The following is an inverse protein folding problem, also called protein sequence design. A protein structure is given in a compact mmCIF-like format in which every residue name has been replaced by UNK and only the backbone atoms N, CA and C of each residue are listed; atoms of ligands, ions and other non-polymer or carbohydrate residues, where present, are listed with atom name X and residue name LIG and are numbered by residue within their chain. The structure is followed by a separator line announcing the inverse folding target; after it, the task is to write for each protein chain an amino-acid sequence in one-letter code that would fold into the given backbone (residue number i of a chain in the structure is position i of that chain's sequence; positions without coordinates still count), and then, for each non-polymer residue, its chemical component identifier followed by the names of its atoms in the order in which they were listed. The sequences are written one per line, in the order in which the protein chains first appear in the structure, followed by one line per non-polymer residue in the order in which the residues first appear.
data_IF_213695835511
#
_entry.id   IF_213695835511
#
_cell.length_a   1.000
_cell.length_b   1.000
_cell.length_c   1.000
_cell.angle_alpha   90.00
_cell.angle_beta   90.00
_cell.angle_gamma   90.00
#
_symmetry.space_group_name_H-M   'P 1'
#
loop_
_entity.id
_entity.type
_entity.pdbx_description
1 polymer ?
#
# COMPACT_ATOMS: atom_id res chain seq x y z
N UNK A 1 42.76 20.87 4.20
CA UNK A 1 41.21 20.93 2.87
C UNK A 1 40.09 20.41 3.97
N UNK A 2 39.27 21.46 3.87
CA UNK A 2 37.72 21.06 5.03
C UNK A 2 36.80 20.53 3.88
N UNK A 3 36.43 19.06 4.27
CA UNK A 3 35.45 18.55 3.42
C UNK A 3 34.11 19.32 3.50
N UNK A 4 33.88 20.01 1.81
CA UNK A 4 32.29 20.37 1.45
C UNK A 4 31.45 18.88 1.67
N UNK A 5 30.66 19.09 2.91
CA UNK A 5 29.13 18.14 3.30
C UNK A 5 28.25 18.39 1.87
N UNK A 6 28.33 18.16 1.03
CA UNK A 6 26.88 18.33 0.05
C UNK A 6 25.72 18.44 0.91
N UNK A 7 24.95 19.14 1.40
CA UNK A 7 23.90 19.18 2.23
C UNK A 7 22.84 19.75 0.70
N UNK A 8 22.53 18.75 -0.08
CA UNK A 8 21.19 19.49 -1.18
C UNK A 8 20.15 20.15 -0.46
N UNK A 9 19.91 21.28 -0.84
CA UNK A 9 18.78 21.97 -0.10
C UNK A 9 17.56 21.05 -0.97
N UNK A 10 16.68 21.15 0.06
CA UNK A 10 15.51 20.65 -0.50
C UNK A 10 14.42 21.61 -0.84
N UNK A 11 13.93 20.95 -1.88
CA UNK A 11 13.50 21.86 -3.15
C UNK A 11 11.54 21.82 -2.28
N UNK A 12 11.13 23.02 -2.82
CA UNK A 12 9.44 23.01 -2.11
C UNK A 12 8.91 21.96 -2.19
N UNK A 13 8.87 21.73 -3.80
CA UNK A 13 8.09 20.19 -3.65
C UNK A 13 8.20 18.80 -2.97
N UNK A 14 9.69 18.85 -2.46
CA UNK A 14 9.86 17.88 -1.36
C UNK A 14 9.52 18.01 -0.30
N UNK A 15 9.80 19.06 0.50
CA UNK A 15 8.38 19.88 1.56
C UNK A 15 7.63 19.73 1.36
N UNK A 16 6.54 19.82 0.29
CA UNK A 16 5.17 19.32 0.71
C UNK A 16 4.82 17.58 0.48
N UNK A 17 6.07 16.75 0.18
CA UNK A 17 5.66 15.22 -0.14
C UNK A 17 6.03 15.06 1.36
N UNK A 18 6.91 15.33 2.11
CA UNK A 18 7.56 15.39 3.75
C UNK A 18 5.99 15.14 4.26
N UNK A 19 5.31 16.88 4.57
CA UNK A 19 3.93 16.90 4.75
C UNK A 19 3.38 15.97 4.55
N UNK A 20 2.74 15.48 3.31
CA UNK A 20 1.61 14.83 3.17
C UNK A 20 2.45 13.52 3.54
N UNK A 21 3.69 12.75 3.60
CA UNK A 21 3.69 11.44 4.15
C UNK A 21 3.66 11.79 5.73
N UNK A 22 4.14 12.82 6.44
CA UNK A 22 3.70 12.97 7.54
C UNK A 22 2.56 12.87 7.91
N UNK A 23 1.45 13.48 7.62
CA UNK A 23 -0.30 13.67 7.74
C UNK A 23 -0.53 12.00 7.29
N UNK A 24 -0.37 11.08 6.16
CA UNK A 24 -0.50 10.09 5.73
C UNK A 24 -0.40 9.38 7.52
N UNK A 25 1.78 9.04 7.23
CA UNK A 25 1.50 8.60 8.54
C UNK A 25 0.42 8.53 9.69
N UNK A 26 0.47 9.69 10.47
CA UNK A 26 0.09 10.15 11.93
C UNK A 26 -1.75 9.39 11.38
N UNK A 27 -2.03 9.95 10.06
CA UNK A 27 -3.84 8.28 9.76
C UNK A 27 -3.45 7.40 9.75
N UNK A 28 -2.38 6.82 9.57
CA UNK A 28 -2.45 5.64 9.64
C UNK A 28 -2.01 4.86 11.16
N UNK A 29 -1.39 5.88 11.61
CA UNK A 29 -1.30 5.38 12.85
C UNK A 29 -1.97 5.44 14.18
N UNK A 30 -3.25 5.98 13.45
CA UNK A 30 -4.41 6.12 14.55
C UNK A 30 -5.22 4.91 14.31
N UNK A 31 -4.62 4.02 13.42
CA UNK A 31 -5.63 2.77 12.96
C UNK A 31 -4.49 1.44 13.52
N UNK A 32 -3.43 1.61 13.30
CA UNK A 32 -2.30 0.44 13.92
C UNK A 32 -0.70 1.14 14.76
N UNK A 33 -0.82 1.22 15.33
CA UNK A 33 0.44 2.02 16.38
C UNK A 33 1.75 1.02 16.11
N UNK A 34 1.71 -0.14 15.49
CA UNK A 34 2.78 -1.23 15.19
C UNK A 34 3.27 -0.34 13.72
N UNK A 35 2.83 0.73 13.10
CA UNK A 35 3.39 1.24 11.71
C UNK A 35 4.16 2.38 12.30
N UNK A 36 5.32 2.34 11.38
CA UNK A 36 6.63 2.69 11.83
C UNK A 36 6.96 3.88 10.61
N UNK A 37 6.54 3.18 9.47
CA UNK A 37 6.91 4.20 8.39
C UNK A 37 5.77 4.04 7.12
N UNK A 38 5.81 5.04 6.38
CA UNK A 38 4.88 4.64 4.93
C UNK A 38 6.25 4.72 3.93
N UNK A 39 6.42 3.45 3.35
CA UNK A 39 7.51 3.05 2.45
C UNK A 39 7.03 3.73 1.06
N UNK A 40 5.71 3.25 0.86
CA UNK A 40 5.20 4.31 -0.84
C UNK A 40 3.85 4.42 -0.68
N UNK A 41 3.30 5.13 -1.37
CA UNK A 41 2.12 5.63 -1.72
C UNK A 41 1.57 5.24 -3.03
N UNK A 42 0.30 5.33 -3.33
CA UNK A 42 -0.37 5.02 -4.45
C UNK A 42 -1.71 6.06 -4.44
N UNK A 43 -1.84 6.86 -5.47
CA UNK A 43 -3.23 7.72 -5.31
C UNK A 43 -4.56 7.37 -5.66
N UNK A 44 -4.48 6.25 -6.36
CA UNK A 44 -6.15 5.71 -6.72
C UNK A 44 -5.51 4.35 -6.91
N UNK A 45 -6.39 3.38 -5.89
CA UNK A 45 -6.74 2.01 -6.11
C UNK A 45 -8.08 1.44 -6.63
N UNK A 46 -8.26 0.46 -7.10
CA UNK A 46 -9.48 -0.53 -7.30
C UNK A 46 -8.89 -1.83 -6.58
N UNK A 47 -9.87 -2.68 -5.68
CA UNK A 47 -9.81 -4.00 -5.55
C UNK A 47 -10.23 -4.62 -6.23
N UNK A 48 -10.02 -5.65 -7.03
CA UNK A 48 -10.36 -6.81 -7.17
C UNK A 48 -10.46 -8.04 -6.73
N UNK A 49 -11.51 -9.26 -6.95
CA UNK A 49 -11.65 -10.63 -6.01
C UNK A 49 -11.66 -11.42 -7.32
N UNK A 50 -10.95 -12.49 -7.55
CA UNK A 50 -10.89 -13.18 -8.91
C UNK A 50 -11.88 -14.30 -8.19
N UNK A 51 -13.11 -14.67 -8.41
CA UNK A 51 -13.90 -15.62 -8.40
C UNK A 51 -13.42 -16.86 -9.03
N UNK A 52 -13.12 -18.13 -8.25
CA UNK A 52 -12.70 -19.45 -8.65
C UNK A 52 -14.06 -20.19 -9.41
N UNK A 53 -14.87 -20.13 -8.80
CA UNK A 53 -16.48 -20.95 -9.43
C UNK A 53 -17.09 -20.46 -11.04
N UNK A 54 -16.93 -18.81 -11.15
CA UNK A 54 -16.89 -17.69 -12.27
C UNK A 54 -15.84 -17.71 -13.38
N UNK A 55 -15.01 -18.11 -12.91
CA UNK A 55 -13.54 -17.64 -13.62
C UNK A 55 -13.80 -16.71 -13.76
N UNK A 56 -13.83 -15.69 -13.05
CA UNK A 56 -14.21 -13.97 -13.59
C UNK A 56 -13.64 -12.99 -12.10
N UNK A 57 -13.13 -12.14 -12.60
CA UNK A 57 -12.64 -11.00 -11.81
C UNK A 57 -14.30 -9.94 -11.26
N UNK A 58 -14.73 -10.17 -9.85
CA UNK A 58 -15.38 -9.55 -9.38
C UNK A 58 -15.27 -8.15 -8.89
N UNK A 59 -15.42 -7.00 -9.01
CA UNK A 59 -15.11 -5.84 -8.44
C UNK A 59 -15.26 -6.06 -6.86
N UNK A 60 -14.48 -5.14 -6.31
CA UNK A 60 -14.82 -5.38 -4.43
C UNK A 60 -15.06 -4.05 -4.39
N UNK A 61 -16.31 -3.95 -3.56
CA UNK A 61 -16.30 -2.13 -2.95
C UNK A 61 -15.62 -1.49 -2.48
N UNK A 62 -14.24 -1.62 -2.54
CA UNK A 62 -13.15 -1.00 -1.90
C UNK A 62 -12.55 0.01 -3.11
N UNK A 63 -12.21 1.52 -3.05
CA UNK A 63 -11.42 1.83 -3.65
C UNK A 63 -11.30 3.14 -2.91
N UNK A 64 -9.74 3.83 -3.36
CA UNK A 64 -9.38 4.57 -2.73
C UNK A 64 -7.93 4.83 -2.83
N UNK A 65 -6.93 4.93 -1.47
CA UNK A 65 -5.71 5.11 -1.43
C UNK A 65 -5.12 3.72 -0.85
N UNK A 66 -3.75 3.56 -1.58
CA UNK A 66 -2.79 2.49 -0.75
C UNK A 66 -1.67 2.51 -0.62
N UNK A 67 -1.58 2.59 0.51
CA UNK A 67 0.10 2.74 1.46
C UNK A 67 1.10 1.42 1.87
N UNK A 68 1.99 1.21 1.17
CA UNK A 68 3.37 0.13 1.58
C UNK A 68 4.00 0.89 2.87
N UNK A 69 3.68 0.09 4.20
CA UNK A 69 3.92 0.53 5.22
C UNK A 69 5.16 -0.71 5.96
N UNK A 70 5.77 -0.01 6.44
CA UNK A 70 6.78 -0.58 7.97
C UNK A 70 6.09 -0.95 8.75
N UNK A 71 6.02 -1.91 10.05
CA UNK A 71 6.02 -2.36 11.29
C UNK A 71 6.93 -2.80 12.19
N UNK A 72 6.37 -2.40 13.38
CA UNK A 72 7.39 -3.21 14.49
C UNK A 72 7.06 -5.12 14.47
N UNK A 73 5.74 -4.98 14.94
CA UNK A 73 5.32 -6.19 14.67
C UNK A 73 5.35 -7.40 13.56
N UNK A 74 4.92 -8.15 13.55
CA UNK A 74 5.21 -9.33 12.11
C UNK A 74 3.55 -9.07 11.69
N UNK A 75 3.19 -9.06 10.79
CA UNK A 75 4.05 -9.05 9.19
C UNK A 75 4.74 -7.86 9.52
N UNK A 76 5.83 -7.86 9.13
CA UNK A 76 6.83 -6.32 9.13
C UNK A 76 6.21 -5.25 8.24
N UNK A 77 6.31 -5.59 7.06
CA UNK A 77 5.60 -5.31 5.84
C UNK A 77 4.30 -5.61 5.58
N UNK A 78 3.54 -4.01 5.06
CA UNK A 78 1.90 -4.23 4.87
C UNK A 78 1.48 -3.63 3.66
N UNK A 79 0.58 -4.07 2.93
CA UNK A 79 -0.28 -3.27 2.33
C UNK A 79 -1.71 -2.50 3.12
N UNK A 80 -2.04 -1.58 2.96
CA UNK A 80 -3.22 -0.56 3.90
C UNK A 80 -3.89 0.34 2.57
N UNK A 81 -5.31 0.07 2.66
CA UNK A 81 -6.13 0.75 2.00
C UNK A 81 -6.98 1.82 2.49
N UNK A 82 -6.74 2.97 2.08
CA UNK A 82 -7.77 3.85 2.89
C UNK A 82 -9.06 3.81 1.61
N UNK A 83 -9.62 3.15 2.62
CA UNK A 83 -11.34 3.56 1.32
C UNK A 83 -11.93 4.65 1.89
N UNK A 84 -12.42 5.25 0.50
CA UNK A 84 -12.83 6.40 -0.04
C UNK A 84 -14.33 5.82 0.20
N UNK A 85 -14.91 4.90 -0.34
CA UNK A 85 -16.50 4.42 -0.80
C UNK A 85 -17.22 4.21 0.44
N UNK A 86 -16.37 3.59 1.95
CA UNK A 86 -16.88 2.91 3.09
C UNK A 86 -15.87 3.60 4.13
N UNK A 87 -16.70 2.82 5.23
CA UNK A 87 -15.99 3.14 6.63
C UNK A 87 -14.81 2.15 7.25
N UNK A 88 -15.08 0.91 6.21
CA UNK A 88 -14.17 -0.29 6.03
C UNK A 88 -13.17 -0.18 5.71
N UNK A 89 -11.68 -0.40 6.11
CA UNK A 89 -10.94 0.76 6.06
C UNK A 89 -9.43 0.07 6.18
N UNK A 90 -9.21 -1.48 6.22
CA UNK A 90 -7.95 -2.00 6.26
C UNK A 90 -8.19 -3.37 5.35
N UNK A 91 -7.66 -3.74 4.34
CA UNK A 91 -7.68 -5.13 3.51
C UNK A 91 -6.03 -5.09 3.91
N UNK A 92 -5.56 -5.66 5.16
CA UNK A 92 -4.32 -6.54 5.47
C UNK A 92 -4.06 -7.58 4.29
N UNK A 93 -3.13 -7.17 3.11
CA UNK A 93 -2.67 -8.07 2.42
C UNK A 93 -0.87 -8.63 3.03
N UNK A 94 -0.85 -9.89 3.89
CA UNK A 94 0.37 -10.32 4.17
C UNK A 94 1.44 -10.47 2.74
N UNK A 95 2.11 -9.49 2.87
CA UNK A 95 3.59 -9.97 1.94
C UNK A 95 3.75 -11.33 1.85
N UNK A 96 2.96 -12.03 1.12
CA UNK A 96 4.22 -13.30 1.22
C UNK A 96 5.09 -13.39 0.21
N UNK A 97 6.08 -13.71 0.18
CA UNK A 97 7.48 -13.68 -0.40
C UNK A 97 6.98 -14.22 -1.80
N UNK A 98 6.22 -14.83 -2.03
CA UNK A 98 5.55 -14.49 -4.02
C UNK A 98 4.55 -14.24 -4.34
N UNK A 99 4.51 -12.63 -4.11
CA UNK A 99 3.99 -12.00 -4.93
C UNK A 99 4.66 -11.45 -5.95
N UNK A 100 4.18 -12.24 -7.25
CA UNK A 100 5.18 -12.20 -8.30
C UNK A 100 4.15 -10.46 -8.63
N UNK A 101 4.87 -9.65 -9.70
CA UNK A 101 4.15 -8.15 -9.68
C UNK A 101 3.00 -8.55 -11.04
N UNK A 102 3.13 -9.60 -11.61
CA UNK A 102 2.45 -10.49 -12.28
C UNK A 102 1.44 -11.48 -12.16
N UNK A 103 0.48 -11.70 -11.49
CA UNK A 103 -0.46 -12.60 -10.53
C UNK A 103 -1.07 -13.22 -11.62
N UNK A 104 -0.24 -14.29 -12.35
CA UNK A 104 -1.06 -15.28 -12.95
C UNK A 104 -1.38 -16.25 -12.04
N UNK A 105 -2.31 -16.97 -12.41
CA UNK A 105 -3.27 -18.58 -12.26
C UNK A 105 -2.19 -19.27 -11.89
N UNK A 106 -2.04 -19.91 -10.57
CA UNK A 106 -1.63 -21.25 -10.58
C UNK A 106 -2.63 -22.38 -10.19
N UNK A 107 -2.64 -22.91 -10.83
CA UNK A 107 -3.89 -24.18 -10.72
C UNK A 107 -3.44 -24.91 -9.57
N UNK A 108 -4.14 -24.92 -8.64
CA UNK A 108 -4.49 -25.52 -7.48
C UNK A 108 -3.53 -25.59 -6.43
N UNK A 109 -3.77 -24.19 -6.05
CA UNK A 109 -3.31 -23.52 -4.49
C UNK A 109 -4.29 -22.44 -3.99
N UNK A 110 -5.19 -22.89 -3.20
CA UNK A 110 -6.42 -22.19 -2.41
C UNK A 110 -5.74 -20.94 -1.57
N UNK A 111 -5.01 -19.71 -2.09
CA UNK A 111 -4.76 -18.75 -1.66
C UNK A 111 -5.55 -17.88 -2.08
N UNK A 112 -6.17 -17.12 -0.94
CA UNK A 112 -7.20 -15.85 -1.75
C UNK A 112 -6.63 -14.84 -2.34
N UNK A 113 -6.64 -14.48 -3.38
CA UNK A 113 -6.08 -13.36 -3.86
C UNK A 113 -6.48 -12.00 -3.76
N UNK A 114 -6.05 -11.19 -3.74
CA UNK A 114 -6.43 -9.64 -3.89
C UNK A 114 -5.45 -9.27 -4.53
N UNK A 115 -5.82 -8.73 -5.96
CA UNK A 115 -5.36 -7.98 -6.35
C UNK A 115 -5.45 -6.40 -6.31
N UNK A 116 -4.95 -5.44 -6.18
CA UNK A 116 -4.40 -3.69 -6.39
C UNK A 116 -3.61 -3.44 -7.80
N UNK A 117 -5.02 -2.84 -8.50
CA UNK A 117 -4.24 -2.27 -9.45
C UNK A 117 -4.15 -0.64 -9.26
N UNK A 118 -2.70 -0.06 -8.92
CA UNK A 118 -2.39 1.40 -8.85
C UNK A 118 -1.95 1.70 -10.52
N UNK A 119 -3.20 3.05 -10.50
CA UNK A 119 -2.67 3.63 -12.20
C UNK A 119 -1.77 4.43 -11.23
N UNK A 120 -0.76 4.43 -12.23
CA UNK A 120 0.68 5.49 -12.00
C UNK A 120 0.09 6.34 -13.34
N UNK A 121 -0.35 7.52 -13.18
CA UNK A 121 -0.26 9.25 -14.20
C UNK A 121 0.95 9.81 -13.62
#
# INVERSE_FOLDING_TARGET
ACGASNISRPTMASIDKDKQLEYNLAVLKRRDAAITEVLKMAGHVVLYQFNEDSQSWDLKKVEGSLFVVARTTAPRHMFVVLNRLSSQNLVELPISPHISPYLVPEPGRARTRTCTRTCTR
#
